data_IF_046982165494
#
_entry.id   IF_046982165494
#
_cell.length_a   1.000
_cell.length_b   1.000
_cell.length_c   1.000
_cell.angle_alpha   90.00
_cell.angle_beta   90.00
_cell.angle_gamma   90.00
#
_symmetry.space_group_name_H-M   'P 1'
#
loop_
_entity.id
_entity.type
_entity.pdbx_description
1 polymer ?
#
# COMPACT_ATOMS: atom_id res chain seq x y z
N UNK A 1 -1.72 27.35 53.67
CA UNK A 1 -2.21 27.37 51.36
C UNK A 1 -1.48 26.25 50.93
N UNK A 2 -2.26 25.17 50.63
CA UNK A 2 -1.44 24.03 49.94
C UNK A 2 -2.78 23.88 49.28
N UNK A 3 -2.90 24.15 48.28
CA UNK A 3 -3.77 23.36 47.13
C UNK A 3 -3.83 24.80 45.90
N UNK A 4 -2.88 24.94 44.87
CA UNK A 4 -3.63 24.92 43.36
C UNK A 4 -2.11 24.56 42.21
N UNK A 5 -1.27 23.21 42.63
CA UNK A 5 -0.36 22.71 41.97
C UNK A 5 -0.89 21.34 41.41
N UNK A 6 -2.17 20.69 41.46
CA UNK A 6 -2.52 19.77 40.94
C UNK A 6 -3.20 19.32 40.11
N UNK A 7 -4.06 20.44 39.56
CA UNK A 7 -4.80 20.65 38.46
C UNK A 7 -4.41 20.75 37.09
N UNK A 8 -2.85 20.86 36.74
CA UNK A 8 -2.35 21.15 35.55
C UNK A 8 -1.35 19.46 35.23
N UNK A 9 -1.67 18.56 35.76
CA UNK A 9 -0.88 17.56 35.72
C UNK A 9 -1.92 16.63 35.23
N UNK A 10 -3.22 16.50 35.27
CA UNK A 10 -4.22 15.65 34.68
C UNK A 10 -4.62 15.61 33.46
N UNK A 11 -4.87 17.06 32.94
CA UNK A 11 -5.00 17.46 31.90
C UNK A 11 -3.93 17.40 30.92
N UNK A 12 -2.82 17.23 31.35
CA UNK A 12 -1.50 17.19 30.53
C UNK A 12 -1.13 15.39 30.24
N UNK A 13 -1.80 14.37 31.13
CA UNK A 13 -1.59 13.41 31.08
C UNK A 13 -2.68 12.70 30.64
N UNK A 14 -4.05 13.15 30.37
CA UNK A 14 -5.14 12.77 28.94
C UNK A 14 -4.49 13.39 28.18
N UNK A 15 -4.47 14.66 28.06
CA UNK A 15 -3.52 15.04 26.26
C UNK A 15 -2.69 13.99 25.97
N UNK A 16 -1.95 13.40 26.73
CA UNK A 16 -0.86 12.53 26.20
C UNK A 16 -1.19 10.77 26.20
N UNK A 17 -2.37 10.88 26.72
CA UNK A 17 -3.27 9.66 26.49
C UNK A 17 -3.93 9.57 25.31
N UNK A 18 -4.61 10.84 24.72
CA UNK A 18 -5.45 10.91 23.83
C UNK A 18 -4.56 11.12 22.59
N UNK A 19 -2.87 11.88 22.60
CA UNK A 19 -2.43 11.62 21.58
C UNK A 19 -1.60 10.39 21.31
N UNK A 20 -1.45 9.49 22.05
CA UNK A 20 -1.28 7.80 22.46
C UNK A 20 -2.29 7.33 21.93
N UNK A 21 -3.59 7.46 21.84
CA UNK A 21 -4.91 7.44 21.19
C UNK A 21 -5.07 7.10 19.76
N UNK A 22 -4.09 8.61 19.32
CA UNK A 22 -4.74 9.05 17.90
C UNK A 22 -4.09 7.44 16.94
N UNK A 23 -4.48 7.33 16.02
CA UNK A 23 -4.01 6.11 15.09
C UNK A 23 -3.07 6.81 13.97
N UNK A 24 -2.19 6.27 14.65
CA UNK A 24 -0.61 6.66 13.86
C UNK A 24 -0.08 5.53 13.04
N UNK A 25 -0.82 5.59 12.15
CA UNK A 25 -0.37 4.30 11.14
C UNK A 25 0.48 4.13 10.45
N UNK A 26 1.33 2.09 10.53
CA UNK A 26 2.37 2.25 9.66
C UNK A 26 1.81 1.45 8.54
N UNK A 27 2.38 1.73 7.55
CA UNK A 27 2.16 1.42 5.84
C UNK A 27 2.82 0.09 5.49
N UNK A 28 2.16 -1.41 5.53
CA UNK A 28 2.96 -1.83 4.68
C UNK A 28 2.30 -1.64 3.29
N UNK A 29 3.44 -1.47 2.39
CA UNK A 29 2.75 -1.13 0.92
C UNK A 29 4.04 -2.26 0.08
N UNK A 30 2.91 -2.89 -0.86
CA UNK A 30 3.33 -3.83 -1.77
C UNK A 30 3.14 -3.68 -2.78
N UNK A 31 4.05 -4.21 -3.82
CA UNK A 31 3.80 -4.04 -4.94
C UNK A 31 3.97 -5.18 -5.69
N UNK A 32 2.78 -5.63 -6.75
CA UNK A 32 2.21 -6.36 -7.32
C UNK A 32 3.16 -5.96 -8.39
N UNK A 33 3.64 -7.55 -9.30
CA UNK A 33 4.24 -7.27 -10.56
C UNK A 33 4.94 -8.72 -10.70
N UNK A 34 5.57 -8.93 -11.68
CA UNK A 34 6.55 -9.82 -11.92
C UNK A 34 7.92 -9.83 -11.31
N UNK A 35 8.75 -11.27 -11.10
CA UNK A 35 9.82 -10.78 -10.50
C UNK A 35 10.94 -9.77 -11.37
N UNK A 36 11.74 -8.73 -10.65
CA UNK A 36 12.71 -8.12 -11.61
C UNK A 36 14.16 -9.00 -11.45
N UNK A 37 15.22 -8.98 -12.36
CA UNK A 37 15.11 -7.47 -13.60
C UNK A 37 14.68 -8.84 -14.88
N UNK A 38 13.89 -9.89 -14.32
CA UNK A 38 13.94 -10.89 -15.12
C UNK A 38 12.40 -10.38 -16.15
N UNK A 39 11.42 -9.82 -15.79
CA UNK A 39 9.90 -9.41 -16.57
C UNK A 39 9.85 -7.67 -15.99
N UNK A 40 10.71 -7.00 -16.39
CA UNK A 40 10.21 -5.79 -16.89
C UNK A 40 9.21 -5.20 -17.92
N UNK A 41 8.07 -5.31 -17.51
CA UNK A 41 6.91 -5.98 -17.78
C UNK A 41 6.21 -4.33 -17.69
N UNK A 42 5.27 -3.78 -18.51
CA UNK A 42 3.83 -3.10 -17.43
C UNK A 42 3.30 -3.28 -16.96
N UNK A 43 3.11 -4.69 -16.47
CA UNK A 43 2.68 -5.25 -15.52
C UNK A 43 3.29 -5.24 -14.22
N UNK A 44 4.67 -5.02 -14.00
CA UNK A 44 5.36 -4.76 -13.16
C UNK A 44 5.43 -3.28 -12.69
N UNK A 45 4.77 -2.24 -13.25
CA UNK A 45 4.71 -1.02 -13.12
C UNK A 45 4.56 -0.69 -11.51
N UNK A 46 4.55 -1.10 -10.67
CA UNK A 46 4.31 -0.79 -9.41
C UNK A 46 5.63 -1.41 -8.73
N UNK A 47 6.48 -1.72 -9.40
CA UNK A 47 7.65 -2.68 -8.57
C UNK A 47 8.53 -1.45 -8.91
N UNK A 48 8.28 -0.79 -10.45
CA UNK A 48 9.22 0.81 -10.53
C UNK A 48 8.62 1.72 -9.49
N UNK A 49 7.42 2.11 -9.46
CA UNK A 49 7.03 2.89 -8.61
C UNK A 49 7.74 2.95 -7.53
N UNK A 50 7.39 1.80 -6.66
CA UNK A 50 8.43 1.68 -5.48
C UNK A 50 9.84 1.74 -5.45
N UNK A 51 10.40 1.43 -6.58
CA UNK A 51 11.87 2.08 -6.47
C UNK A 51 11.87 3.35 -6.47
N UNK A 52 11.49 4.20 -7.17
CA UNK A 52 11.53 5.60 -7.17
C UNK A 52 10.88 6.23 -5.56
N UNK A 53 9.80 5.39 -5.45
CA UNK A 53 9.13 5.81 -3.73
C UNK A 53 9.82 5.79 -2.84
N UNK A 54 10.40 4.75 -2.89
CA UNK A 54 12.03 4.83 -1.75
C UNK A 54 12.60 5.88 -1.27
N UNK A 55 13.23 6.50 -3.04
CA UNK A 55 13.98 8.13 -2.83
C UNK A 55 13.28 8.85 -2.35
N UNK A 56 11.63 9.05 -3.51
CA UNK A 56 10.98 9.99 -2.70
C UNK A 56 10.34 10.08 -0.95
N UNK A 57 10.31 9.05 -0.55
CA UNK A 57 10.39 8.76 0.78
C UNK A 57 11.36 9.23 1.52
N UNK A 58 12.84 9.44 1.30
CA UNK A 58 14.13 9.68 2.01
C UNK A 58 14.24 7.95 2.54
N UNK A 59 13.33 6.51 1.89
CA UNK A 59 13.83 5.30 2.53
C UNK A 59 15.05 4.79 2.21
N UNK A 60 15.60 4.10 3.63
CA UNK A 60 17.05 3.23 2.85
C UNK A 60 16.42 2.26 1.87
N UNK A 61 18.12 2.41 1.13
CA UNK A 61 17.87 0.88 -0.18
C UNK A 61 17.24 0.16 0.21
N UNK A 62 16.62 -0.55 -0.98
CA UNK A 62 16.06 -1.67 -0.98
C UNK A 62 17.44 -3.17 -0.24
N UNK A 63 17.13 -4.09 0.64
CA UNK A 63 17.44 -5.43 0.62
C UNK A 63 17.01 -6.57 0.65
N UNK A 64 17.62 -7.13 0.68
CA UNK A 64 16.94 -8.79 0.29
C UNK A 64 16.59 -9.50 1.52
N UNK A 65 15.66 -9.75 1.90
CA UNK A 65 15.15 -10.16 3.21
C UNK A 65 14.20 -11.32 2.88
N UNK A 66 13.64 -12.59 4.13
CA UNK A 66 12.44 -13.17 4.31
C UNK A 66 11.55 -12.48 4.53
N UNK A 67 10.27 -12.14 4.24
CA UNK A 67 9.79 -11.54 4.78
C UNK A 67 8.28 -12.77 4.05
N UNK A 68 7.27 -13.37 4.76
CA UNK A 68 6.51 -14.27 4.41
C UNK A 68 6.34 -14.98 3.72
N UNK A 69 7.43 -15.98 4.02
CA UNK A 69 8.58 -17.22 4.06
C UNK A 69 9.22 -16.76 3.00
N UNK A 70 9.33 -15.80 1.87
CA UNK A 70 9.99 -15.71 0.87
C UNK A 70 11.03 -14.98 0.85
N UNK A 71 12.05 -15.08 0.19
CA UNK A 71 12.95 -13.71 -0.16
C UNK A 71 12.60 -12.65 -1.38
N UNK A 72 12.54 -11.65 -0.43
CA UNK A 72 12.24 -10.08 -1.15
C UNK A 72 12.54 -8.85 -1.28
N UNK A 73 12.39 -8.18 -2.42
CA UNK A 73 13.26 -6.77 -1.71
C UNK A 73 12.70 -5.66 -0.99
N UNK A 74 13.00 -5.37 -0.07
CA UNK A 74 11.91 -4.49 1.26
C UNK A 74 13.20 -3.45 1.76
N UNK A 75 12.25 -2.34 1.53
CA UNK A 75 12.94 -1.08 1.56
C UNK A 75 12.31 -0.23 3.30
N UNK A 76 12.96 -0.22 4.10
CA UNK A 76 11.90 -0.37 5.61
C UNK A 76 12.61 0.91 6.30
N UNK A 77 11.29 1.72 6.95
CA UNK A 77 11.31 2.73 7.40
C UNK A 77 10.56 2.91 8.35
N UNK A 78 10.67 4.12 9.33
CA UNK A 78 9.58 3.72 10.68
C UNK A 78 8.22 3.66 10.52
N UNK A 79 7.48 4.70 8.88
CA UNK A 79 6.31 4.49 9.10
C UNK A 79 5.76 3.71 7.27
N UNK A 80 6.79 3.62 6.89
CA UNK A 80 6.60 2.97 5.57
C UNK A 80 7.48 1.53 5.06
N UNK A 81 7.48 0.98 5.01
CA UNK A 81 7.76 -0.60 4.53
C UNK A 81 7.46 -1.06 3.31
N UNK A 82 8.00 -0.61 2.45
CA UNK A 82 7.95 -0.94 0.64
C UNK A 82 8.28 -2.25 0.54
N UNK A 83 7.43 -3.45 0.31
CA UNK A 83 7.71 -4.52 -0.21
C UNK A 83 7.20 -5.04 -1.95
N UNK A 84 8.55 -5.57 -2.82
CA UNK A 84 8.19 -6.00 -4.20
C UNK A 84 7.66 -7.25 -3.88
N UNK A 85 6.75 -7.45 -4.27
CA UNK A 85 6.51 -9.00 -4.26
C UNK A 85 7.66 -10.38 -5.21
N UNK A 86 7.57 -11.40 -4.77
CA UNK A 86 8.91 -11.90 -5.58
C UNK A 86 8.58 -12.53 -5.98
N UNK A 87 7.07 -12.87 -6.68
CA UNK A 87 5.91 -14.03 -6.91
C UNK A 87 5.53 -13.82 -8.51
N UNK A 88 4.96 -14.35 -9.02
CA UNK A 88 4.82 -14.56 -10.55
C UNK A 88 3.24 -13.67 -10.54
N UNK A 89 2.66 -12.93 -10.88
CA UNK A 89 1.62 -11.91 -10.65
C UNK A 89 0.49 -13.01 -10.62
N UNK A 90 -0.07 -13.92 -11.05
CA UNK A 90 -1.06 -14.61 -10.89
C UNK A 90 -1.50 -15.16 -9.67
N UNK A 91 -0.14 -15.45 -9.03
CA UNK A 91 0.18 -16.27 -7.70
C UNK A 91 0.67 -15.29 -6.62
N UNK A 92 0.53 -13.90 -6.95
CA UNK A 92 1.14 -12.93 -5.65
C UNK A 92 -0.22 -12.84 -4.09
N UNK A 93 -1.40 -13.45 -3.76
CA UNK A 93 -2.19 -13.80 -3.18
C UNK A 93 -1.52 -14.08 -1.54
N UNK A 94 -1.18 -15.13 -2.19
CA UNK A 94 -0.06 -16.16 -1.28
C UNK A 94 0.89 -15.71 -0.40
N UNK A 95 1.67 -14.76 -0.56
CA UNK A 95 3.21 -13.86 -0.57
C UNK A 95 2.20 -12.80 0.18
N UNK A 96 1.26 -12.34 -0.18
CA UNK A 96 1.05 -10.95 0.45
C UNK A 96 0.34 -11.34 1.66
N UNK A 97 -0.32 -12.58 1.88
CA UNK A 97 -1.00 -12.76 2.88
C UNK A 97 -0.42 -13.01 4.21
N UNK A 98 0.78 -13.76 3.59
CA UNK A 98 2.35 -14.07 4.76
C UNK A 98 2.67 -12.79 5.09
N UNK A 99 3.19 -12.21 4.21
CA UNK A 99 3.86 -10.92 4.40
C UNK A 99 3.22 -9.79 5.65
N UNK A 100 2.14 -9.60 5.22
CA UNK A 100 0.76 -9.25 5.79
C UNK A 100 0.64 -9.71 7.57
N UNK A 101 0.48 -10.82 7.18
CA UNK A 101 0.21 -11.80 8.96
C UNK A 101 1.03 -11.41 9.58
N UNK A 102 3.03 -11.87 8.93
CA UNK A 102 4.22 -11.48 9.59
C UNK A 102 4.35 -10.60 10.00
N UNK A 103 4.03 -8.93 9.12
CA UNK A 103 3.89 -7.67 9.51
C UNK A 103 3.07 -7.72 10.82
N UNK A 104 1.65 -7.86 10.75
CA UNK A 104 1.00 -7.40 12.09
C UNK A 104 1.39 -8.35 13.63
N UNK A 105 1.58 -9.58 13.00
CA UNK A 105 2.45 -9.83 14.22
C UNK A 105 4.00 -9.16 15.21
N UNK A 106 4.71 -8.41 14.08
CA UNK A 106 5.20 -7.57 14.61
C UNK A 106 4.91 -6.55 15.45
N UNK A 107 4.07 -5.74 14.76
CA UNK A 107 3.46 -4.46 15.04
C UNK A 107 2.18 -4.36 15.47
N UNK A 108 1.28 -4.92 15.46
CA UNK A 108 -0.57 -4.94 16.13
C UNK A 108 -0.85 -4.60 14.43
N UNK A 109 -2.21 -5.03 14.72
CA UNK A 109 -3.23 -4.54 13.76
C UNK A 109 -3.23 -3.25 13.45
N UNK A 110 -3.65 -2.91 14.76
CA UNK A 110 -4.23 -1.65 14.98
C UNK A 110 -3.48 -0.73 14.42
N UNK A 111 -2.48 -0.56 14.76
CA UNK A 111 -1.28 0.20 13.98
C UNK A 111 -0.81 0.11 12.83
N UNK A 112 -1.54 -0.92 11.70
CA UNK A 112 -0.97 -1.09 10.16
C UNK A 112 -2.21 -1.32 9.57
N UNK A 113 -1.71 -0.69 8.41
CA UNK A 113 -2.58 -0.73 7.30
C UNK A 113 -1.79 -1.25 6.31
N UNK A 114 -2.48 -1.83 4.86
CA UNK A 114 -1.96 -2.24 4.21
C UNK A 114 -1.99 -1.79 2.26
N UNK A 115 -1.55 -1.70 1.97
CA UNK A 115 -1.66 -1.10 0.94
C UNK A 115 -1.13 -1.58 -0.70
N UNK A 116 -1.84 -1.97 -1.45
CA UNK A 116 -1.10 -2.75 -2.59
C UNK A 116 -1.05 -1.75 -3.65
N UNK A 117 0.02 -1.73 -4.44
CA UNK A 117 -0.05 -0.78 -5.92
C UNK A 117 0.11 -2.11 -6.85
N UNK A 118 -0.57 -0.99 -7.64
CA UNK A 118 -0.37 -1.88 -9.10
C UNK A 118 -1.12 -1.33 -10.50
N UNK A 119 -0.33 -2.27 -11.34
CA UNK A 119 -0.94 -1.59 -12.98
C UNK A 119 -2.68 -1.39 -13.42
N UNK A 120 -2.88 -0.58 -13.81
CA UNK A 120 -4.43 -0.47 -14.15
C UNK A 120 -4.39 -0.01 -15.69
N UNK A 121 -4.94 -0.52 -16.42
CA UNK A 121 -5.17 -0.24 -18.09
C UNK A 121 -5.80 0.71 -18.35
N UNK A 122 -7.13 1.46 -17.61
CA UNK A 122 -8.12 2.25 -17.99
C UNK A 122 -7.96 3.11 -17.52
N UNK A 123 -6.45 3.67 -16.82
CA UNK A 123 -5.88 4.93 -16.94
C UNK A 123 -4.60 5.15 -17.71
N UNK A 124 -4.65 6.54 -17.77
CA UNK A 124 -3.39 7.17 -18.58
C UNK A 124 -1.97 6.96 -17.89
N UNK A 125 -1.08 6.49 -18.92
CA UNK A 125 0.06 6.32 -18.43
C UNK A 125 1.10 7.04 -17.19
N UNK A 126 1.08 7.25 -16.21
CA UNK A 126 1.51 7.75 -15.16
C UNK A 126 0.47 8.36 -14.88
N UNK A 127 -0.24 7.77 -14.74
CA UNK A 127 -1.96 9.12 -13.63
C UNK A 127 -2.00 7.36 -12.49
N UNK A 128 -1.97 8.15 -11.41
CA UNK A 128 -2.31 7.87 -10.13
C UNK A 128 -3.35 7.64 -9.52
N UNK A 129 -4.46 6.41 -8.83
CA UNK A 129 -5.72 7.10 -8.38
C UNK A 129 -5.69 5.82 -7.27
N UNK A 130 -6.26 6.56 -6.05
CA UNK A 130 -6.52 5.61 -5.05
C UNK A 130 -7.95 5.07 -5.24
N UNK A 131 -7.65 3.52 -4.53
CA UNK A 131 -8.73 2.80 -4.57
C UNK A 131 -8.93 2.53 -3.64
N UNK A 132 -10.49 2.14 -3.19
CA UNK A 132 -10.87 1.00 -2.31
C UNK A 132 -10.24 -0.23 -1.93
N UNK A 133 -10.40 -0.65 -1.29
CA UNK A 133 -9.71 -2.51 -1.06
C UNK A 133 -10.75 -3.29 -2.04
N UNK A 134 -12.32 -2.52 -1.57
CA UNK A 134 -13.53 -4.22 -2.17
C UNK A 134 -13.52 -3.75 -3.66
N UNK A 135 -13.13 -2.70 -4.43
CA UNK A 135 -13.19 -2.26 -5.77
C UNK A 135 -13.34 -3.57 -6.40
N UNK A 136 -13.69 -3.74 -7.58
CA UNK A 136 -13.61 -5.15 -8.56
C UNK A 136 -11.94 -4.84 -8.99
N UNK A 137 -11.30 -6.14 -8.92
CA UNK A 137 -10.27 -6.51 -9.40
C UNK A 137 -10.08 -5.83 -11.20
N UNK A 138 -11.40 -5.66 -11.81
CA UNK A 138 -11.37 -5.63 -13.23
C UNK A 138 -10.36 -6.36 -14.45
N UNK A 139 -10.45 -7.84 -13.50
CA UNK A 139 -9.49 -8.83 -14.64
C UNK A 139 -8.06 -8.59 -14.34
N UNK A 140 -7.87 -7.64 -13.56
CA UNK A 140 -6.02 -8.21 -12.85
C UNK A 140 -5.98 -8.84 -12.08
N UNK A 141 -5.25 -9.87 -12.77
CA UNK A 141 -4.72 -11.04 -12.31
C UNK A 141 -4.06 -11.15 -10.54
N UNK A 142 -2.88 -10.52 -10.58
CA UNK A 142 -2.50 -9.76 -9.14
C UNK A 142 -3.50 -9.67 -7.90
N UNK A 143 -4.28 -8.36 -8.78
CA UNK A 143 -5.51 -8.09 -7.36
C UNK A 143 -6.66 -9.67 -7.21
N UNK A 144 -6.92 -9.91 -8.36
CA UNK A 144 -7.61 -11.21 -8.31
C UNK A 144 -7.10 -12.40 -7.20
N UNK A 145 -6.17 -12.39 -7.25
CA UNK A 145 -5.09 -13.39 -6.62
C UNK A 145 -4.83 -13.24 -5.04
N UNK A 146 -4.57 -11.79 -4.47
CA UNK A 146 -4.42 -11.15 -3.09
C UNK A 146 -5.84 -11.04 -2.47
N UNK A 147 -6.74 -10.87 -3.34
CA UNK A 147 -8.03 -10.91 -2.59
C UNK A 147 -9.05 -12.36 -2.46
N UNK A 148 -7.75 -13.37 -3.19
CA UNK A 148 -8.59 -14.80 -2.92
C UNK A 148 -8.43 -15.24 -1.72
N UNK A 149 -6.47 -15.12 -1.27
CA UNK A 149 -5.93 -15.06 -0.11
C UNK A 149 -6.12 -14.37 1.22
N UNK A 150 -6.32 -13.04 0.75
CA UNK A 150 -6.39 -12.21 2.06
C UNK A 150 -7.91 -11.44 1.84
N UNK A 151 -8.58 -11.37 3.16
CA UNK A 151 -9.50 -10.61 3.73
C UNK A 151 -9.84 -9.76 4.66
N UNK A 152 -9.77 -8.40 4.31
CA UNK A 152 -9.98 -7.61 5.47
C UNK A 152 -10.39 -7.67 6.45
N UNK A 153 -12.09 -8.67 5.94
CA UNK A 153 -12.40 -8.95 7.10
C UNK A 153 -12.33 -9.50 8.55
N UNK A 154 -10.88 -9.80 8.77
CA UNK A 154 -9.95 -10.90 9.22
C UNK A 154 -9.52 -10.14 10.14
N UNK A 155 -9.15 -8.79 9.77
CA UNK A 155 -8.15 -7.75 10.36
C UNK A 155 -9.45 -6.25 10.37
N UNK A 156 -10.38 -6.11 11.18
CA UNK A 156 -11.07 -5.47 11.11
C UNK A 156 -10.42 -4.33 11.66
N UNK A 157 -9.52 -3.75 12.69
CA UNK A 157 -8.52 -3.06 13.07
C UNK A 157 -7.77 -2.36 12.20
N UNK A 158 -7.19 -2.95 10.91
CA UNK A 158 -6.50 -2.68 10.12
C UNK A 158 -6.98 -1.95 8.81
N UNK A 159 -6.84 -0.85 7.99
CA UNK A 159 -7.41 -0.48 6.81
C UNK A 159 -6.96 -0.56 5.64
N UNK A 160 -7.42 -1.39 4.79
CA UNK A 160 -6.50 -1.81 3.35
C UNK A 160 -7.25 -0.67 2.30
N UNK A 161 -6.19 -0.62 1.35
CA UNK A 161 -6.87 0.12 0.44
C UNK A 161 -5.29 -0.20 -0.55
N UNK A 162 -5.72 0.62 -1.86
CA UNK A 162 -4.91 -0.18 -3.41
C UNK A 162 -4.71 1.42 -3.97
N UNK A 163 -3.51 1.70 -4.55
CA UNK A 163 -2.96 2.39 -5.77
C UNK A 163 -2.75 2.23 -6.93
N UNK A 164 -3.47 2.30 -7.85
CA UNK A 164 -3.45 1.75 -9.11
C UNK A 164 -2.81 3.06 -9.81
N UNK A 165 -1.92 2.40 -10.77
CA UNK A 165 -0.74 3.12 -11.39
C UNK A 165 -1.52 3.15 -13.17
N UNK A 166 -1.86 3.82 -13.31
CA UNK A 166 -2.19 3.95 -15.09
C UNK A 166 -1.07 3.48 -16.04
N UNK A 167 -1.04 2.94 -16.62
CA UNK A 167 -0.67 1.66 -18.09
C UNK A 167 -0.66 2.16 -19.14
N UNK A 168 -2.42 2.74 -19.30
CA UNK A 168 -3.22 2.84 -20.54
C UNK A 168 -3.65 1.34 -21.45
N UNK A 169 -4.73 1.38 -22.29
CA UNK A 169 -4.83 -0.13 -22.87
C UNK A 169 -4.86 0.07 -24.54
N UNK A 170 -4.48 -1.24 -24.85
CA UNK A 170 -4.91 -1.23 -26.27
C UNK A 170 -6.30 -0.76 -26.80
N UNK A 171 -6.05 -0.76 -28.20
CA UNK A 171 -7.27 -0.33 -29.30
C UNK A 171 -8.15 -1.57 -28.82
N UNK A 172 -7.36 -2.64 -29.24
CA UNK A 172 -8.05 -4.29 -28.81
C UNK A 172 -8.28 -4.41 -27.38
N UNK A 173 -9.24 -5.23 -27.36
CA UNK A 173 -9.97 -5.24 -26.11
C UNK A 173 -9.85 -6.74 -25.69
N UNK A 174 -9.80 -7.88 -27.03
CA UNK A 174 -10.13 -9.14 -26.50
C UNK A 174 -8.17 -9.58 -25.90
N UNK A 175 -8.61 -10.63 -24.75
CA UNK A 175 -7.76 -10.78 -23.21
C UNK A 175 -6.21 -11.22 -24.04
N UNK A 176 -5.99 -11.58 -25.83
CA UNK A 176 -4.91 -11.77 -26.09
C UNK A 176 -4.03 -10.55 -26.27
N UNK A 177 -4.40 -9.79 -26.86
CA UNK A 177 -4.08 -8.54 -26.99
C UNK A 177 -3.75 -8.05 -25.88
N UNK A 178 -4.79 -7.78 -24.58
CA UNK A 178 -4.60 -7.55 -23.05
C UNK A 178 -2.83 -7.72 -23.01
N UNK A 179 -3.01 -9.16 -22.52
CA UNK A 179 -1.81 -10.07 -21.91
C UNK A 179 -0.80 -9.82 -23.04
N UNK A 180 -0.57 -9.33 -24.01
CA UNK A 180 0.65 -9.33 -24.66
C UNK A 180 1.03 -7.65 -24.39
N UNK A 181 -0.12 -6.67 -24.22
CA UNK A 181 0.18 -5.44 -23.89
C UNK A 181 0.89 -5.31 -22.60
N UNK A 182 0.25 -5.74 -21.45
CA UNK A 182 0.32 -5.73 -20.01
C UNK A 182 2.01 -6.56 -20.03
N UNK A 183 2.60 -7.24 -20.63
CA UNK A 183 3.48 -8.13 -20.82
C UNK A 183 4.56 -7.76 -21.80
N UNK A 184 4.39 -6.49 -22.67
CA UNK A 184 5.36 -5.76 -22.89
C UNK A 184 6.38 -5.29 -22.01
N UNK A 185 7.43 -4.89 -22.67
CA UNK A 185 9.13 -4.43 -22.03
C UNK A 185 8.65 -3.33 -21.88
N UNK A 186 8.91 -2.50 -20.56
CA UNK A 186 8.66 -1.13 -20.70
C UNK A 186 10.11 0.00 -21.19
N UNK A 187 9.85 0.95 -22.00
CA UNK A 187 10.96 1.69 -22.46
C UNK A 187 11.90 2.51 -21.50
N UNK A 188 12.74 2.95 -21.63
CA UNK A 188 13.59 3.85 -20.62
C UNK A 188 12.68 5.25 -20.50
N UNK A 189 11.94 5.65 -21.45
CA UNK A 189 10.98 6.97 -20.89
C UNK A 189 9.77 6.78 -19.84
N UNK A 190 9.39 5.39 -20.44
CA UNK A 190 8.38 5.13 -19.29
C UNK A 190 8.55 4.79 -18.02
N UNK A 191 10.14 4.40 -17.51
CA UNK A 191 10.99 3.63 -16.96
C UNK A 191 10.84 5.26 -16.04
N UNK A 192 11.54 6.37 -16.51
CA UNK A 192 11.75 7.59 -16.25
C UNK A 192 10.33 7.59 -15.55
N UNK A 193 9.44 8.22 -16.23
CA UNK A 193 8.11 8.16 -15.39
C UNK A 193 7.82 7.69 -14.58
N UNK A 194 7.99 6.34 -14.41
CA UNK A 194 7.37 5.45 -13.27
C UNK A 194 8.33 5.56 -12.15
N UNK A 195 9.87 5.49 -12.07
CA UNK A 195 10.56 5.47 -11.44
C UNK A 195 10.96 7.04 -10.61
N UNK A 196 10.67 8.34 -10.96
CA UNK A 196 10.61 10.04 -10.81
C UNK A 196 9.84 10.51 -10.88
N UNK A 197 8.90 10.44 -11.66
CA UNK A 197 7.10 11.44 -11.45
C UNK A 197 6.25 10.87 -10.52
N UNK A 198 5.65 9.56 -10.89
CA UNK A 198 4.88 9.06 -10.65
C UNK A 198 5.00 8.69 -9.11
N UNK A 199 6.08 8.35 -8.80
CA UNK A 199 6.42 8.38 -7.05
C UNK A 199 5.69 9.27 -6.34
N UNK A 200 5.75 10.64 -6.87
CA UNK A 200 5.48 11.94 -6.21
C UNK A 200 3.86 12.28 -5.96
N UNK A 201 3.18 11.24 -6.81
CA UNK A 201 1.79 11.14 -6.75
C UNK A 201 1.42 9.86 -5.89
N UNK A 202 2.11 8.65 -6.34
CA UNK A 202 1.92 7.61 -5.07
C UNK A 202 2.29 8.29 -3.28
N UNK A 203 2.96 9.72 -3.37
CA UNK A 203 2.86 9.87 -2.28
C UNK A 203 1.99 10.60 -1.34
N UNK A 204 1.70 11.48 -2.17
CA UNK A 204 0.58 12.30 -2.06
C UNK A 204 -0.95 11.17 -1.72
N UNK A 205 -1.12 10.48 -2.50
CA UNK A 205 -2.11 9.30 -2.45
C UNK A 205 -1.84 9.07 -0.88
N UNK A 206 -0.81 8.50 -0.46
CA UNK A 206 -0.65 7.80 1.10
C UNK A 206 -1.02 9.17 2.05
N UNK A 207 -0.29 10.27 2.09
CA UNK A 207 -0.58 11.21 2.87
C UNK A 207 -2.20 11.17 3.19
N UNK A 208 -2.77 11.22 1.40
CA UNK A 208 -4.39 11.71 1.71
C UNK A 208 -5.49 10.01 2.30
N UNK A 209 -4.86 8.98 2.35
CA UNK A 209 -5.15 7.84 2.87
C UNK A 209 -4.66 7.91 4.22
N UNK A 210 -3.57 8.21 5.03
CA UNK A 210 -3.26 8.32 6.29
C UNK A 210 -4.26 9.53 7.09
N UNK A 211 -4.53 10.07 6.44
CA UNK A 211 -5.83 11.04 6.67
C UNK A 211 -7.01 10.75 6.90
N UNK A 212 -7.33 10.38 5.78
CA UNK A 212 -9.05 9.22 5.68
C UNK A 212 -8.65 8.12 6.58
N UNK A 213 -8.08 7.54 6.81
CA UNK A 213 -8.27 6.33 7.93
C UNK A 213 -8.19 7.08 9.41
N UNK A 214 -7.30 8.27 9.70
CA UNK A 214 -7.29 9.26 10.98
C UNK A 214 -8.94 9.32 11.19
N UNK A 215 -9.31 9.82 10.26
CA UNK A 215 -10.85 10.33 10.55
C UNK A 215 -12.16 9.15 10.35
N UNK A 216 -11.37 7.75 9.84
CA UNK A 216 -12.61 6.76 9.53
C UNK A 216 -12.10 6.29 11.40
N UNK A 217 -10.97 6.34 11.74
CA UNK A 217 -10.76 5.90 13.61
C UNK A 217 -11.84 6.79 14.31
N UNK A 218 -11.48 7.77 14.31
CA UNK A 218 -11.73 8.91 15.14
C UNK A 218 -13.17 9.36 14.97
N UNK A 219 -13.48 8.50 14.18
CA UNK A 219 -15.35 9.50 13.48
C UNK A 219 -16.31 7.66 14.25
N UNK A 220 -15.91 6.77 14.56
CA UNK A 220 -16.24 5.29 15.31
C UNK A 220 -16.54 5.15 16.68
N UNK A 221 -16.00 6.58 17.13
CA UNK A 221 -16.04 6.94 19.05
C UNK A 221 -17.29 7.59 19.11
N UNK A 222 -17.92 7.93 18.23
CA UNK A 222 -19.09 8.71 18.39
C UNK A 222 -20.79 8.74 18.58
N UNK A 223 -20.80 6.94 18.72
CA UNK A 223 -22.47 6.21 18.41
C UNK A 223 -22.33 5.89 19.84
N UNK A 224 -23.09 7.13 20.77
CA UNK A 224 -23.80 6.59 21.93
C UNK A 224 -24.57 8.05 22.32
N UNK A 225 -25.93 8.60 21.49
CA UNK A 225 -27.00 8.98 22.55
C UNK A 225 -28.30 9.12 21.57
N UNK A 226 -29.05 8.12 21.93
CA UNK A 226 -30.65 8.15 21.60
C UNK A 226 -31.16 9.25 21.69
N UNK A 227 -32.50 9.41 21.38
CA UNK A 227 -33.91 9.51 21.97
C UNK A 227 -34.25 8.10 21.55
#
# INVERSE_FOLDING_TARGET
>A
MICKRERNRRGFFEFLLDAESMFNPRFLIVSLGNPLPKYESLHSAGHFVLNGLAKTLHLPAYREVTLGRQSCLVSQGPKYILVQSPTYMNVSGGFVASAWQETVRKYGAESLGLVIVHDELEKDFGVVKLLPWDRSPRGHNGVKSVRGSLSQKKYPESPFARIAVGIGRPEERDAATVSRYVLKKISREQRTTLEEETPWDVAKCLMELENQWRIDVQGGSGGTTEP
#
